data_IF_050779454790
#
_entry.id   IF_050779454790
#
_cell.length_a   1.000
_cell.length_b   1.000
_cell.length_c   1.000
_cell.angle_alpha   90.00
_cell.angle_beta   90.00
_cell.angle_gamma   90.00
#
_symmetry.space_group_name_H-M   'P 1'
#
loop_
_entity.id
_entity.type
_entity.pdbx_description
1 polymer ?
#
# COMPACT_ATOMS: atom_id res chain seq x y z
N UNK A 1 14.87 0.10 13.44
CA UNK A 1 15.84 0.53 11.70
C UNK A 1 15.65 2.27 12.32
N UNK A 2 14.36 2.64 12.27
CA UNK A 2 14.70 4.80 11.52
C UNK A 2 14.56 4.97 13.03
N UNK A 3 14.21 4.24 14.31
CA UNK A 3 14.48 5.08 15.30
C UNK A 3 15.84 4.31 16.32
N UNK A 4 16.67 3.87 15.46
CA UNK A 4 18.23 3.47 16.04
C UNK A 4 19.26 4.40 16.47
N UNK A 5 20.11 4.66 17.25
CA UNK A 5 20.97 5.25 17.61
C UNK A 5 21.05 6.04 16.61
N UNK A 6 21.72 7.42 16.57
CA UNK A 6 21.93 8.18 15.46
C UNK A 6 21.52 8.72 14.25
N UNK A 7 20.14 7.78 13.97
CA UNK A 7 19.22 7.77 12.49
C UNK A 7 18.69 9.17 12.63
N UNK A 8 18.38 9.93 11.30
CA UNK A 8 17.84 11.12 11.62
C UNK A 8 16.57 11.31 12.45
N UNK A 9 15.55 10.49 12.20
CA UNK A 9 14.36 10.58 13.04
C UNK A 9 14.78 10.76 14.18
N UNK A 10 15.54 10.07 14.85
CA UNK A 10 15.81 9.64 16.28
C UNK A 10 16.11 11.24 16.81
N UNK A 11 17.31 11.57 16.24
CA UNK A 11 17.59 12.85 15.98
C UNK A 11 16.37 13.96 16.49
N UNK A 12 15.47 13.62 15.71
CA UNK A 12 14.75 14.82 15.29
C UNK A 12 13.87 14.69 16.67
N UNK A 13 13.44 13.30 17.18
CA UNK A 13 12.31 13.29 18.38
C UNK A 13 13.46 13.86 19.37
N UNK A 14 14.76 13.60 19.55
CA UNK A 14 15.40 14.30 20.88
C UNK A 14 15.71 15.38 20.72
N UNK A 15 15.32 16.35 19.54
CA UNK A 15 15.80 17.71 19.63
C UNK A 15 13.92 18.24 20.31
N UNK A 16 12.90 17.73 20.30
CA UNK A 16 11.46 17.99 20.98
C UNK A 16 11.29 18.99 19.48
N UNK A 17 11.77 19.61 18.34
CA UNK A 17 11.78 20.04 17.61
C UNK A 17 10.86 19.42 16.34
N UNK A 18 9.60 18.84 16.16
CA UNK A 18 9.02 18.18 15.37
C UNK A 18 8.70 18.75 13.49
N UNK A 19 9.23 18.61 12.56
CA UNK A 19 8.83 19.59 11.58
C UNK A 19 7.65 17.82 10.54
N UNK A 20 7.13 18.93 9.76
CA UNK A 20 5.65 18.25 8.96
C UNK A 20 6.40 17.06 8.19
N UNK A 21 5.70 15.77 8.41
CA UNK A 21 6.71 14.85 7.46
C UNK A 21 5.50 13.90 6.83
N UNK A 22 6.18 13.16 5.86
CA UNK A 22 5.19 11.86 5.50
C UNK A 22 6.18 10.61 5.53
N UNK A 23 5.48 9.63 5.97
CA UNK A 23 5.87 8.24 6.12
C UNK A 23 5.42 7.74 4.84
N UNK A 24 6.42 6.78 4.33
CA UNK A 24 5.66 5.80 3.29
C UNK A 24 6.48 4.51 3.30
N UNK A 25 5.52 3.69 2.61
CA UNK A 25 6.37 2.63 2.81
C UNK A 25 5.10 1.48 3.40
N UNK A 26 5.35 0.21 3.05
CA UNK A 26 4.21 -1.23 2.97
C UNK A 26 3.32 -0.91 4.54
N UNK A 27 2.19 -1.34 4.81
CA UNK A 27 1.40 -1.91 5.42
C UNK A 27 1.91 -2.12 6.73
N UNK A 28 1.60 -2.52 8.16
CA UNK A 28 2.25 -2.75 9.14
C UNK A 28 3.93 -2.87 9.50
N UNK A 29 4.35 -1.90 9.25
CA UNK A 29 5.78 -1.89 9.97
C UNK A 29 5.55 -0.51 10.86
N UNK A 30 4.87 -0.44 11.36
CA UNK A 30 4.94 0.60 12.78
C UNK A 30 5.19 1.75 12.83
N UNK A 31 4.36 3.09 10.70
CA UNK A 31 4.30 4.25 10.77
C UNK A 31 3.27 4.83 11.89
N UNK A 32 2.03 3.90 11.87
CA UNK A 32 1.46 4.79 13.41
C UNK A 32 2.22 5.24 14.55
N UNK A 33 2.50 3.43 14.76
CA UNK A 33 3.77 3.42 16.43
C UNK A 33 4.81 5.14 16.46
N UNK A 34 4.91 4.74 15.11
CA UNK A 34 6.06 5.96 15.22
C UNK A 34 5.61 7.23 15.60
N UNK A 35 4.25 7.38 14.63
CA UNK A 35 3.73 9.20 15.41
C UNK A 35 3.11 8.70 16.89
N UNK A 36 2.43 8.09 17.38
CA UNK A 36 2.57 7.63 18.60
C UNK A 36 3.30 8.22 19.56
N UNK A 37 4.96 7.59 18.92
CA UNK A 37 5.75 7.84 19.89
C UNK A 37 6.63 9.20 20.28
N UNK A 38 6.60 10.01 18.66
CA UNK A 38 6.72 11.58 18.46
C UNK A 38 5.65 11.65 19.44
N UNK A 39 4.50 11.73 19.27
CA UNK A 39 3.42 12.58 20.40
C UNK A 39 4.26 12.09 21.51
N UNK A 40 3.82 11.13 22.45
CA UNK A 40 4.05 11.17 23.69
C UNK A 40 5.61 11.83 24.11
N UNK A 41 6.35 11.99 22.96
CA UNK A 41 7.73 12.37 23.58
C UNK A 41 7.76 14.27 23.31
N UNK A 42 6.68 14.35 22.66
CA UNK A 42 6.70 15.65 23.06
C UNK A 42 5.84 16.51 23.61
N UNK A 43 5.08 15.47 24.21
CA UNK A 43 3.48 16.17 25.05
C UNK A 43 2.98 16.87 24.41
N UNK A 44 2.85 16.76 22.96
CA UNK A 44 1.87 17.14 22.05
C UNK A 44 0.77 16.36 22.00
N UNK A 45 -0.75 17.35 21.39
CA UNK A 45 -1.90 16.79 21.85
C UNK A 45 -2.24 15.77 20.05
N UNK A 46 -2.18 14.69 20.00
CA UNK A 46 -2.22 13.75 18.87
C UNK A 46 -3.25 13.92 18.78
N UNK A 47 -4.01 14.13 17.27
CA UNK A 47 -5.39 13.82 16.54
C UNK A 47 -5.21 12.51 15.51
N UNK A 48 -5.69 11.86 14.98
CA UNK A 48 -5.45 10.65 14.24
C UNK A 48 -7.20 10.83 12.96
N UNK A 49 -6.67 11.11 12.06
CA UNK A 49 -7.91 10.85 10.51
C UNK A 49 -7.60 9.64 9.57
N UNK A 50 -8.35 9.70 9.03
CA UNK A 50 -8.09 8.32 8.35
C UNK A 50 -8.27 9.04 6.81
N UNK A 51 -7.37 8.85 5.96
CA UNK A 51 -7.90 9.62 4.42
C UNK A 51 -9.40 8.66 3.97
N UNK A 52 -9.62 7.75 4.22
CA UNK A 52 -10.84 6.85 3.33
C UNK A 52 -11.99 7.48 4.37
N UNK A 53 -12.14 8.27 5.08
CA UNK A 53 -13.29 8.39 6.28
C UNK A 53 -13.73 9.15 6.46
N UNK A 54 -12.10 10.31 6.84
CA UNK A 54 -12.34 11.63 7.18
C UNK A 54 -12.31 12.66 5.97
N UNK A 55 -13.44 14.01 6.79
CA UNK A 55 -14.04 15.40 5.61
C UNK A 55 -12.67 16.32 6.06
N UNK A 56 -13.37 17.20 5.20
CA UNK A 56 -12.79 18.84 5.36
C UNK A 56 -13.27 19.23 6.47
N UNK A 57 -14.67 18.89 7.61
CA UNK A 57 -15.07 19.04 8.79
C UNK A 57 -14.20 18.76 9.78
N UNK A 58 -13.95 17.38 9.60
CA UNK A 58 -12.83 16.79 10.99
C UNK A 58 -11.78 17.90 10.74
N UNK A 59 -11.39 18.20 10.00
CA UNK A 59 -9.84 19.16 9.59
C UNK A 59 -9.70 20.17 10.75
N UNK A 60 -11.08 20.82 10.16
CA UNK A 60 -11.17 21.97 10.70
C UNK A 60 -11.51 21.97 12.19
N UNK A 61 -12.45 21.17 12.38
CA UNK A 61 -12.80 20.63 14.00
C UNK A 61 -11.17 20.55 14.89
N UNK A 62 -10.80 19.51 14.33
CA UNK A 62 -8.68 19.57 14.68
C UNK A 62 -8.25 20.58 15.30
N UNK A 63 -8.51 21.54 13.98
CA UNK A 63 -7.57 22.82 14.09
C UNK A 63 -8.35 23.87 15.15
N UNK A 64 -9.70 23.99 15.27
CA UNK A 64 -10.50 24.64 15.90
C UNK A 64 -10.14 24.41 17.83
N UNK A 65 -9.47 23.12 17.98
CA UNK A 65 -8.51 23.00 18.88
C UNK A 65 -7.61 23.41 19.42
N UNK A 66 -7.15 24.52 18.54
CA UNK A 66 -5.78 25.30 18.80
C UNK A 66 -5.53 26.79 19.35
N UNK A 67 -5.07 26.65 20.54
CA UNK A 67 -5.63 27.64 21.36
C UNK A 67 -6.17 27.64 22.49
N UNK A 68 -7.32 26.02 22.76
CA UNK A 68 -7.76 25.76 23.72
C UNK A 68 -6.99 25.18 24.67
N UNK A 69 -7.09 24.77 25.67
CA UNK A 69 -6.37 23.99 27.06
C UNK A 69 -6.04 22.77 26.62
N UNK A 70 -6.60 22.22 25.51
CA UNK A 70 -6.00 20.82 25.29
C UNK A 70 -5.34 21.33 23.80
N UNK A 71 -5.27 22.13 23.19
CA UNK A 71 -4.21 22.61 22.02
C UNK A 71 -2.80 23.59 22.75
N UNK A 72 -2.82 23.64 24.09
CA UNK A 72 -2.01 24.52 24.55
C UNK A 72 -0.41 24.14 23.99
N UNK A 73 0.23 22.72 23.88
CA UNK A 73 1.47 22.35 23.81
C UNK A 73 1.70 21.72 22.12
N UNK A 74 0.61 22.53 21.29
CA UNK A 74 0.59 22.09 20.07
C UNK A 74 -0.01 20.90 19.61
N UNK A 75 -0.60 20.83 18.22
CA UNK A 75 -1.37 20.04 17.63
C UNK A 75 -0.46 19.19 16.58
N UNK A 76 -0.53 17.69 16.96
CA UNK A 76 -0.06 17.08 16.01
C UNK A 76 -0.83 16.16 15.27
N UNK A 77 -1.16 16.41 13.72
CA UNK A 77 -1.93 15.63 13.54
C UNK A 77 -1.27 14.52 12.38
N UNK A 78 -2.10 13.30 12.75
CA UNK A 78 -1.51 12.23 11.90
C UNK A 78 -2.87 11.50 11.35
N UNK A 79 -2.02 11.87 9.76
CA UNK A 79 -3.37 11.32 8.87
C UNK A 79 -2.73 10.14 7.84
N UNK A 80 -3.33 9.14 8.58
CA UNK A 80 -3.50 7.87 7.39
C UNK A 80 -3.84 7.69 5.99
N UNK A 81 -3.13 7.18 5.11
CA UNK A 81 -3.52 7.23 3.77
C UNK A 81 -3.99 8.45 3.35
N UNK A 82 -2.98 8.88 3.33
CA UNK A 82 -3.03 10.65 2.56
C UNK A 82 -3.66 10.82 1.15
N UNK A 83 -3.30 9.73 0.61
CA UNK A 83 -3.69 9.36 -0.75
C UNK A 83 -5.21 9.33 -1.43
N UNK A 84 -5.94 9.33 -0.36
CA UNK A 84 -7.45 9.04 -0.46
C UNK A 84 -7.66 10.26 -0.09
N UNK A 85 -7.13 11.70 0.04
CA UNK A 85 -7.68 12.90 0.37
C UNK A 85 -7.40 13.74 -1.07
N UNK A 86 -8.22 14.32 -1.62
CA UNK A 86 -8.92 15.09 -3.25
C UNK A 86 -7.35 15.95 -2.63
N UNK A 87 -7.16 16.85 -3.77
CA UNK A 87 -6.51 18.19 -3.64
C UNK A 87 -7.19 19.09 -2.88
N UNK A 88 -8.23 19.42 -2.58
CA UNK A 88 -8.66 20.55 -2.14
C UNK A 88 -8.76 20.45 -0.59
N UNK A 89 -8.70 19.39 -0.11
CA UNK A 89 -8.44 18.41 1.36
C UNK A 89 -7.27 18.79 1.40
N UNK A 90 -6.37 18.27 0.86
CA UNK A 90 -4.55 18.44 0.98
C UNK A 90 -4.31 19.74 0.69
N UNK A 91 -4.62 20.58 -0.04
CA UNK A 91 -4.45 22.23 -0.01
C UNK A 91 -4.58 22.50 1.21
N UNK A 92 -6.00 22.66 2.25
CA UNK A 92 -6.70 22.87 3.00
C UNK A 92 -5.20 22.69 4.52
N UNK A 93 -5.24 21.42 4.27
CA UNK A 93 -4.13 21.03 5.36
C UNK A 93 -2.79 22.15 5.09
N UNK A 94 -1.97 22.25 3.68
CA UNK A 94 -1.16 22.93 3.71
C UNK A 94 -1.30 24.37 4.42
N UNK A 95 -2.51 24.85 4.33
CA UNK A 95 -2.50 26.09 4.62
C UNK A 95 -2.50 26.33 6.15
N UNK A 96 -3.51 25.37 6.93
CA UNK A 96 -2.47 25.20 8.01
C UNK A 96 -1.35 24.83 8.96
N UNK A 97 -0.76 24.21 8.31
CA UNK A 97 0.56 23.58 8.30
C UNK A 97 1.56 24.87 8.05
N UNK A 98 1.43 26.09 6.51
CA UNK A 98 1.84 27.00 6.88
C UNK A 98 1.89 28.40 8.13
N UNK A 99 0.69 28.03 8.29
CA UNK A 99 -0.34 29.48 9.74
C UNK A 99 0.56 28.52 10.89
N UNK A 100 1.38 27.72 10.77
CA UNK A 100 1.85 26.86 12.31
C UNK A 100 1.25 26.11 13.30
N UNK A 101 -0.72 26.34 12.67
CA UNK A 101 -1.60 25.73 13.43
C UNK A 101 -1.71 24.33 14.00
N UNK A 102 -1.00 23.18 13.00
CA UNK A 102 -0.91 21.83 12.87
C UNK A 102 0.50 21.54 12.73
N UNK A 103 1.29 20.71 13.22
CA UNK A 103 2.31 19.59 12.89
C UNK A 103 1.69 18.46 12.15
N UNK A 104 1.95 18.48 11.26
CA UNK A 104 1.26 17.12 10.30
C UNK A 104 2.59 15.73 9.91
N UNK A 105 1.87 14.90 10.22
CA UNK A 105 2.86 13.47 10.38
C UNK A 105 1.90 13.00 9.20
N UNK A 106 1.75 12.60 7.86
CA UNK A 106 0.72 11.80 7.14
C UNK A 106 1.37 10.19 6.53
N UNK A 107 0.63 9.43 6.54
CA UNK A 107 1.63 7.95 6.22
C UNK A 107 0.66 8.00 4.94
N UNK A 108 1.40 6.92 3.77
CA UNK A 108 1.49 6.59 2.46
C UNK A 108 1.36 5.06 2.62
N UNK A 109 1.11 4.38 1.58
CA UNK A 109 1.19 3.17 1.52
C UNK A 109 2.15 2.73 -0.17
N UNK A 110 1.57 4.20 -0.64
CA UNK A 110 1.77 4.74 -2.23
C UNK A 110 3.08 5.37 -2.14
N UNK A 111 4.07 5.61 -3.35
CA UNK A 111 4.90 6.48 -3.31
C UNK A 111 4.51 7.70 -3.06
N UNK A 112 4.58 8.67 -2.23
CA UNK A 112 4.37 10.03 -2.40
C UNK A 112 4.59 11.39 -3.17
N UNK A 113 5.94 11.13 -3.90
CA UNK A 113 5.76 11.66 -5.45
C UNK A 113 4.66 11.29 -6.59
N UNK A 114 3.89 10.66 -6.39
CA UNK A 114 2.88 10.35 -7.29
C UNK A 114 1.24 10.63 -6.48
N UNK A 115 1.17 10.65 -5.62
CA UNK A 115 -0.43 10.52 -4.45
C UNK A 115 -0.42 11.64 -3.70
N UNK A 116 0.47 12.07 -3.30
CA UNK A 116 0.61 13.43 -2.49
C UNK A 116 0.65 14.47 -3.55
N UNK A 117 0.03 15.83 -3.33
CA UNK A 117 0.35 17.44 -3.48
C UNK A 117 1.88 17.84 -3.28
N UNK A 118 2.43 17.96 -3.98
CA UNK A 118 3.57 18.53 -4.33
C UNK A 118 4.03 19.96 -3.24
N UNK A 119 3.09 20.40 -3.01
CA UNK A 119 3.22 21.55 -2.03
C UNK A 119 3.42 20.86 -1.19
N UNK A 120 2.73 20.06 -0.13
CA UNK A 120 3.17 19.27 0.72
C UNK A 120 4.23 18.50 1.36
N UNK A 121 4.92 18.29 -0.32
CA UNK A 121 6.37 17.44 0.14
C UNK A 121 7.20 18.17 0.04
N UNK A 122 7.40 19.69 0.03
CA UNK A 122 7.79 20.49 -0.66
C UNK A 122 7.83 21.09 0.86
N UNK A 123 7.62 20.88 1.87
CA UNK A 123 7.18 21.64 2.92
C UNK A 123 7.00 20.11 4.25
N UNK A 124 7.32 18.57 3.81
CA UNK A 124 7.71 17.39 4.44
C UNK A 124 8.86 17.25 4.68
N UNK A 125 9.06 16.08 5.12
CA UNK A 125 10.24 15.30 5.27
C UNK A 125 10.05 14.11 5.12
N UNK A 126 10.28 13.64 4.01
CA UNK A 126 10.13 12.16 3.53
C UNK A 126 10.78 11.51 4.19
N UNK A 127 9.97 10.11 4.77
CA UNK A 127 11.06 9.06 4.98
C UNK A 127 10.13 7.72 5.15
N UNK A 128 11.41 6.78 4.07
CA UNK A 128 10.58 5.22 3.94
C UNK A 128 10.81 4.40 4.93
N UNK A 129 9.54 3.77 5.08
CA UNK A 129 9.75 2.78 6.08
C UNK A 129 9.86 1.54 5.29
N UNK A 130 10.50 0.97 5.30
CA UNK A 130 11.13 -0.65 4.92
C UNK A 130 10.30 -1.76 5.19
N UNK A 131 9.70 -2.82 4.94
CA UNK A 131 9.39 -3.93 5.43
C UNK A 131 10.88 -4.37 6.50
N UNK A 132 9.93 -4.79 8.02
CA UNK A 132 11.31 -5.66 9.07
C UNK A 132 11.57 -6.39 8.67
N UNK A 133 13.23 -6.61 8.68
CA UNK A 133 14.15 -8.37 8.79
C UNK A 133 13.31 -8.82 9.98
N UNK A 134 13.84 -9.87 9.06
CA UNK A 134 12.98 -11.22 9.64
C UNK A 134 13.15 -12.04 11.14
N UNK A 135 14.77 -11.56 11.35
CA UNK A 135 15.39 -11.21 12.80
C UNK A 135 14.95 -10.11 13.71
N UNK A 136 14.62 -9.28 13.06
CA UNK A 136 13.76 -8.22 14.02
C UNK A 136 12.22 -8.33 14.51
N UNK A 137 11.64 -8.98 13.25
CA UNK A 137 10.74 -9.62 13.25
C UNK A 137 10.43 -10.83 14.32
N UNK A 138 10.97 -11.54 14.74
CA UNK A 138 11.38 -12.67 15.24
C UNK A 138 11.26 -12.42 16.52
N UNK A 139 12.14 -11.44 16.79
CA UNK A 139 12.08 -10.91 18.29
C UNK A 139 11.15 -10.26 18.62
N UNK A 140 9.64 -9.76 17.95
CA UNK A 140 8.62 -8.74 18.12
C UNK A 140 7.97 -10.39 18.00
N UNK A 141 7.75 -11.17 17.24
CA UNK A 141 6.70 -12.45 17.39
C UNK A 141 7.15 -13.27 19.27
N UNK A 142 8.51 -13.28 19.26
CA UNK A 142 8.77 -13.63 20.78
C UNK A 142 8.48 -12.71 21.65
N UNK A 143 8.37 -11.83 21.57
CA UNK A 143 6.95 -10.44 22.39
C UNK A 143 5.53 -10.85 22.53
N UNK A 144 5.26 -11.16 20.92
CA UNK A 144 4.02 -11.21 20.99
C UNK A 144 3.41 -12.43 21.53
N UNK A 145 4.06 -13.89 21.89
CA UNK A 145 4.04 -15.07 22.36
C UNK A 145 3.76 -14.53 23.75
N UNK A 146 5.08 -14.42 24.18
CA UNK A 146 4.83 -13.79 25.72
C UNK A 146 3.63 -12.38 26.72
N UNK A 147 3.42 -11.72 25.34
CA UNK A 147 2.06 -11.34 25.75
C UNK A 147 1.25 -12.13 26.55
N UNK A 148 0.94 -12.92 24.84
CA UNK A 148 -0.41 -14.02 24.86
C UNK A 148 -0.31 -14.70 26.51
N UNK A 149 0.96 -15.11 26.96
CA UNK A 149 0.98 -15.50 27.89
C UNK A 149 0.33 -15.43 28.98
N UNK A 150 0.28 -13.88 29.15
CA UNK A 150 0.16 -12.89 30.46
C UNK A 150 -1.37 -12.75 30.09
N UNK A 151 -1.88 -12.33 29.00
CA UNK A 151 -3.41 -12.79 29.14
C UNK A 151 -3.90 -13.76 29.20
N UNK A 152 -3.39 -15.00 28.91
CA UNK A 152 -4.28 -16.00 28.92
C UNK A 152 -4.08 -16.59 30.43
N UNK A 153 -2.84 -16.23 30.88
CA UNK A 153 -2.43 -17.26 32.28
C UNK A 153 -2.36 -18.23 32.19
N UNK A 154 -1.54 -18.97 30.81
CA UNK A 154 -1.81 -20.05 30.60
C UNK A 154 -0.35 -19.87 30.09
N UNK A 155 1.03 -20.73 30.20
CA UNK A 155 2.30 -20.91 29.41
C UNK A 155 2.03 -21.19 28.12
N UNK A 156 2.91 -20.87 27.39
CA UNK A 156 2.70 -21.34 25.84
C UNK A 156 4.28 -21.87 25.46
N UNK A 157 4.13 -23.53 25.15
CA UNK A 157 4.80 -23.97 25.06
C UNK A 157 5.70 -24.35 23.51
N UNK A 158 6.43 -23.45 22.78
CA UNK A 158 6.92 -22.97 22.02
C UNK A 158 8.08 -24.17 21.15
N UNK A 159 7.68 -25.17 19.82
CA UNK A 159 8.94 -25.42 19.24
C UNK A 159 10.06 -24.75 18.80
N UNK A 160 11.17 -24.78 18.46
CA UNK A 160 12.03 -23.92 18.13
C UNK A 160 12.09 -22.85 17.57
N UNK A 161 11.58 -23.44 15.78
CA UNK A 161 11.31 -23.13 14.93
C UNK A 161 10.24 -22.23 14.63
N UNK A 162 9.38 -21.85 15.47
CA UNK A 162 8.33 -21.21 15.63
C UNK A 162 7.90 -19.85 14.89
N UNK A 163 8.99 -19.16 15.61
CA UNK A 163 9.18 -17.84 15.64
C UNK A 163 10.03 -17.24 14.08
N UNK A 164 10.45 -18.44 13.63
CA UNK A 164 11.50 -18.56 13.03
C UNK A 164 10.36 -18.78 11.40
N UNK A 165 9.57 -19.21 11.57
CA UNK A 165 8.45 -19.30 10.19
C UNK A 165 7.38 -18.76 10.31
N UNK A 166 7.30 -17.81 11.50
CA UNK A 166 6.27 -16.60 11.47
C UNK A 166 7.43 -15.78 11.02
N UNK A 167 8.16 -15.30 10.86
CA UNK A 167 8.89 -14.19 11.17
C UNK A 167 9.29 -13.60 9.29
N UNK A 168 9.46 -15.15 8.72
CA UNK A 168 10.00 -15.40 7.27
C UNK A 168 8.81 -15.31 6.75
N UNK A 169 7.61 -15.71 6.88
CA UNK A 169 6.26 -15.81 6.11
C UNK A 169 6.22 -14.68 6.55
N UNK A 170 5.97 -13.52 7.13
CA UNK A 170 5.07 -12.35 7.62
C UNK A 170 5.38 -11.54 6.53
N UNK A 171 7.02 -12.04 5.85
CA UNK A 171 7.45 -10.66 5.07
C UNK A 171 7.47 -9.16 5.43
N UNK A 172 7.72 -9.16 6.45
CA UNK A 172 8.14 -8.27 7.26
C UNK A 172 6.86 -7.00 7.99
N UNK A 173 5.85 -7.79 7.71
CA UNK A 173 4.40 -6.68 8.44
C UNK A 173 4.20 -7.39 9.49
N UNK A 174 4.44 -6.41 10.76
CA UNK A 174 4.29 -6.66 12.23
C UNK A 174 2.76 -6.86 12.36
N UNK A 175 2.08 -6.36 12.01
CA UNK A 175 0.59 -7.14 12.05
C UNK A 175 0.19 -8.00 11.77
N UNK A 176 0.77 -8.11 10.58
CA UNK A 176 0.58 -9.42 9.61
C UNK A 176 1.08 -11.06 11.11
N UNK A 177 2.41 -10.59 11.12
CA UNK A 177 2.94 -11.55 12.56
C UNK A 177 2.19 -11.29 13.77
N UNK A 178 1.64 -10.58 13.93
CA UNK A 178 0.74 -10.41 15.45
C UNK A 178 -0.28 -10.89 15.33
N UNK A 179 -1.20 -10.79 14.05
CA UNK A 179 -2.37 -11.41 13.57
C UNK A 179 -1.99 -13.16 13.94
N UNK A 180 -0.74 -13.62 13.01
CA UNK A 180 -0.45 -14.71 13.39
C UNK A 180 -0.53 -15.53 14.37
N UNK A 181 0.42 -14.67 15.05
CA UNK A 181 0.99 -15.57 16.39
C UNK A 181 -0.42 -15.70 17.02
N UNK A 182 -1.59 -14.53 17.35
CA UNK A 182 -2.84 -14.48 18.02
C UNK A 182 -3.88 -16.40 17.54
N UNK A 183 -3.64 -15.83 15.80
CA UNK A 183 -4.21 -17.65 15.35
C UNK A 183 -3.87 -18.64 15.76
N UNK A 184 -2.32 -18.93 15.77
CA UNK A 184 -1.56 -19.77 16.11
C UNK A 184 -1.49 -19.97 17.67
N UNK A 185 -1.87 -19.46 18.74
CA UNK A 185 -2.19 -19.63 19.90
C UNK A 185 -3.52 -20.02 19.91
N UNK A 186 -4.76 -19.53 19.38
CA UNK A 186 -5.91 -20.09 19.51
C UNK A 186 -5.82 -21.12 18.89
N UNK A 187 -5.43 -21.68 17.96
CA UNK A 187 -5.63 -22.78 17.47
C UNK A 187 -4.51 -24.07 18.04
N UNK A 188 -3.45 -23.65 18.74
CA UNK A 188 -2.59 -24.56 19.81
C UNK A 188 -3.15 -25.43 20.62
N UNK A 189 -2.65 -27.05 20.54
CA UNK A 189 -3.30 -27.80 21.46
C UNK A 189 -3.01 -27.32 23.03
N UNK A 190 -4.45 -27.41 23.63
CA UNK A 190 -4.24 -27.16 25.36
C UNK A 190 -4.30 -28.42 25.55
N UNK A 191 -3.26 -28.34 26.69
CA UNK A 191 -3.06 -29.75 27.90
C UNK A 191 -2.86 -29.13 29.14
N UNK A 192 -2.63 -30.37 30.21
CA UNK A 192 -2.92 -29.96 31.33
C UNK A 192 -1.53 -28.56 31.90
N UNK A 193 -0.37 -29.03 31.20
CA UNK A 193 0.70 -28.36 31.24
C UNK A 193 1.00 -26.48 30.67
N UNK A 194 0.02 -26.29 29.81
CA UNK A 194 -0.38 -25.00 28.93
C UNK A 194 -0.93 -25.57 27.15
N UNK A 195 -0.54 -24.48 26.61
CA UNK A 195 -0.41 -24.63 24.76
C UNK A 195 0.60 -24.97 24.37
N UNK A 196 0.46 -25.75 23.25
CA UNK A 196 1.76 -26.33 22.78
C UNK A 196 1.54 -26.16 21.11
N UNK A 197 2.46 -25.52 20.92
CA UNK A 197 2.84 -25.46 19.72
C UNK A 197 3.68 -25.84 18.48
N UNK A 198 3.03 -26.59 17.84
CA UNK A 198 4.24 -26.93 16.93
C UNK A 198 4.22 -26.45 15.43
N UNK A 199 5.91 -27.29 15.33
CA UNK A 199 6.60 -26.17 13.65
C UNK A 199 5.76 -26.32 12.87
N UNK A 200 4.84 -27.53 12.11
CA UNK A 200 3.78 -27.96 11.36
C UNK A 200 2.81 -27.15 11.65
N UNK A 201 1.90 -26.75 12.35
CA UNK A 201 1.15 -25.95 12.56
C UNK A 201 1.26 -24.39 12.51
N UNK A 202 2.61 -24.12 13.23
CA UNK A 202 3.34 -22.91 12.29
C UNK A 202 3.35 -22.30 11.00
N UNK A 203 3.83 -23.32 10.47
CA UNK A 203 4.14 -23.88 9.01
C UNK A 203 2.76 -23.18 7.80
N UNK A 204 1.87 -24.33 8.42
CA UNK A 204 0.83 -24.12 7.70
C UNK A 204 -0.03 -22.70 8.31
N UNK A 205 -0.61 -22.29 8.69
CA UNK A 205 -0.71 -21.23 9.36
C UNK A 205 -0.35 -20.01 8.43
N UNK A 206 1.38 -20.09 8.15
CA UNK A 206 2.10 -19.36 7.64
C UNK A 206 1.79 -18.89 6.24
N UNK A 207 2.18 -20.66 5.55
CA UNK A 207 2.47 -20.36 4.41
C UNK A 207 1.09 -20.03 3.64
N UNK A 208 -0.57 -20.35 4.04
CA UNK A 208 -1.74 -19.76 3.90
C UNK A 208 -1.58 -18.39 3.79
N UNK A 209 -0.90 -17.28 4.29
CA UNK A 209 -0.77 -16.10 4.65
C UNK A 209 0.05 -15.44 3.41
N UNK A 210 1.29 -16.18 2.85
CA UNK A 210 2.13 -15.94 2.04
C UNK A 210 1.87 -15.86 -0.05
N UNK A 211 0.59 -16.46 0.09
CA UNK A 211 0.02 -16.61 -1.19
C UNK A 211 -0.61 -15.33 -1.56
N UNK A 212 -0.79 -14.16 -0.55
CA UNK A 212 -1.26 -12.92 -1.11
C UNK A 212 0.03 -12.03 -1.71
N UNK A 213 -0.45 -12.11 -2.99
CA UNK A 213 0.48 -10.86 -3.61
C UNK A 213 -0.75 -9.85 -3.75
N UNK A 214 0.27 -8.53 -3.10
CA UNK A 214 -0.48 -7.24 -2.77
C UNK A 214 -0.47 -6.42 -4.49
N UNK A 215 -1.38 -6.71 -4.97
CA UNK A 215 -1.98 -6.22 -6.51
C UNK A 215 -1.91 -4.83 -6.45
N UNK A 216 -1.94 -3.86 -5.33
CA UNK A 216 -2.02 -2.71 -5.65
C UNK A 216 -0.32 -1.90 -4.87
N UNK A 217 0.56 -2.95 -4.50
CA UNK A 217 1.94 -2.26 -4.08
C UNK A 217 2.95 -2.15 -5.51
N UNK A 218 3.98 -1.28 -5.02
CA UNK A 218 5.00 -0.46 -6.00
C UNK A 218 5.59 -2.14 -6.66
N UNK A 219 5.59 -2.74 -5.80
CA UNK A 219 5.99 -4.20 -6.86
C UNK A 219 5.10 -4.78 -8.12
N UNK A 220 4.15 -4.91 -8.08
CA UNK A 220 2.97 -5.01 -9.09
C UNK A 220 3.41 -4.13 -10.03
N UNK A 221 3.82 -2.85 -9.52
CA UNK A 221 4.05 -1.68 -11.25
C UNK A 221 5.59 -2.65 -11.41
N UNK A 222 6.81 -2.39 -10.76
CA UNK A 222 7.65 -2.77 -11.07
C UNK A 222 8.03 -4.11 -12.05
N UNK A 223 7.01 -5.46 -11.51
CA UNK A 223 7.19 -6.71 -12.31
C UNK A 223 6.36 -6.27 -13.50
N UNK A 224 5.34 -5.44 -13.91
CA UNK A 224 4.58 -5.31 -15.01
C UNK A 224 5.91 -4.80 -15.95
N UNK A 225 6.53 -3.30 -15.07
CA UNK A 225 7.63 -2.33 -15.95
C UNK A 225 8.61 -3.73 -16.51
N UNK A 226 9.13 -4.43 -15.42
CA UNK A 226 10.19 -5.01 -16.01
C UNK A 226 9.61 -6.09 -17.20
N UNK A 227 8.08 -6.91 -16.93
CA UNK A 227 8.09 -7.55 -18.11
C UNK A 227 7.56 -6.60 -19.16
N UNK A 228 7.11 -5.56 -19.57
CA UNK A 228 7.07 -4.49 -20.70
C UNK A 228 9.04 -4.39 -21.39
N UNK A 229 9.37 -3.88 -20.39
CA UNK A 229 11.02 -3.96 -20.71
C UNK A 229 11.65 -5.11 -21.79
N UNK A 230 11.56 -6.01 -21.11
CA UNK A 230 11.65 -7.52 -21.46
C UNK A 230 11.26 -8.23 -22.73
N UNK A 231 9.62 -7.40 -23.51
CA UNK A 231 9.13 -8.30 -24.32
C UNK A 231 9.38 -6.85 -25.02
N UNK A 232 10.09 -5.52 -25.21
CA UNK A 232 10.50 -4.47 -25.92
C UNK A 232 12.16 -4.79 -26.80
N UNK A 233 12.73 -5.00 -25.51
CA UNK A 233 14.37 -5.85 -25.63
C UNK A 233 14.91 -7.31 -25.94
N UNK A 234 13.24 -7.77 -26.45
CA UNK A 234 12.89 -9.12 -27.25
C UNK A 234 14.14 -10.58 -26.05
N UNK A 235 14.21 -10.36 -24.81
CA UNK A 235 14.37 -11.10 -23.76
C UNK A 235 13.52 -11.82 -23.28
N UNK A 236 13.36 -13.10 -24.09
CA UNK A 236 12.41 -14.07 -23.45
C UNK A 236 12.37 -14.73 -22.76
N UNK A 237 13.84 -14.80 -21.87
CA UNK A 237 14.06 -15.49 -20.79
C UNK A 237 13.18 -14.79 -19.24
N UNK A 238 13.70 -13.19 -19.56
CA UNK A 238 13.16 -12.24 -18.52
C UNK A 238 11.69 -11.91 -18.88
N UNK A 239 11.46 -12.48 -19.64
CA UNK A 239 9.57 -11.86 -20.18
C UNK A 239 8.88 -13.23 -19.48
N UNK A 240 9.45 -14.28 -19.64
CA UNK A 240 9.54 -15.79 -19.29
C UNK A 240 9.39 -15.71 -17.93
N UNK A 241 10.20 -15.25 -17.16
CA UNK A 241 10.27 -15.05 -15.76
C UNK A 241 9.06 -14.06 -15.09
N UNK A 242 8.83 -12.95 -15.69
CA UNK A 242 7.84 -12.03 -14.98
C UNK A 242 6.83 -11.80 -15.19
N UNK A 243 6.30 -13.28 -16.45
CA UNK A 243 5.00 -13.39 -16.22
C UNK A 243 4.77 -14.66 -15.65
N UNK A 244 5.24 -15.63 -15.38
CA UNK A 244 5.55 -16.80 -14.63
C UNK A 244 5.43 -16.16 -12.87
N UNK A 245 6.14 -15.33 -12.64
CA UNK A 245 5.68 -14.45 -11.34
C UNK A 245 4.51 -13.81 -11.46
N UNK A 246 4.07 -13.19 -12.13
CA UNK A 246 2.59 -12.62 -12.15
C UNK A 246 1.60 -14.07 -12.19
N UNK A 247 1.91 -14.93 -13.07
CA UNK A 247 0.54 -15.89 -12.68
C UNK A 247 0.73 -16.74 -11.30
N UNK A 248 2.14 -16.84 -11.19
CA UNK A 248 2.42 -17.37 -9.84
C UNK A 248 1.26 -16.61 -8.49
N UNK A 249 1.31 -15.41 -8.81
CA UNK A 249 0.46 -14.27 -8.29
C UNK A 249 -0.71 -14.14 -8.24
N UNK A 250 -1.65 -15.10 -9.10
CA UNK A 250 -2.99 -15.11 -9.46
C UNK A 250 -3.69 -13.82 -10.56
N UNK A 251 -2.33 -12.96 -10.80
CA UNK A 251 -2.87 -11.72 -11.80
C UNK A 251 -2.83 -11.88 -13.24
N UNK A 252 -3.26 -12.70 -13.46
CA UNK A 252 -3.90 -13.47 -15.02
C UNK A 252 -4.57 -12.19 -15.32
N UNK A 253 -5.16 -11.38 -14.81
CA UNK A 253 -5.96 -9.84 -15.37
C UNK A 253 -4.87 -8.63 -16.13
N UNK A 254 -3.71 -8.58 -15.61
CA UNK A 254 -3.07 -7.58 -15.65
C UNK A 254 -1.94 -8.17 -17.54
N UNK A 255 -2.04 -9.37 -17.20
CA UNK A 255 -1.01 -10.33 -18.22
C UNK A 255 -2.20 -10.10 -19.29
N UNK A 256 -3.47 -10.74 -19.22
CA UNK A 256 -4.50 -10.46 -20.17
C UNK A 256 -4.75 -8.79 -20.97
N UNK A 257 -5.07 -8.15 -19.86
CA UNK A 257 -5.27 -6.85 -20.41
C UNK A 257 -4.26 -5.66 -21.54
N UNK A 258 -2.85 -6.77 -21.29
CA UNK A 258 -1.82 -5.67 -22.35
C UNK A 258 -1.76 -6.26 -23.71
N UNK A 259 -2.70 -7.43 -23.92
CA UNK A 259 -2.50 -7.52 -25.53
C UNK A 259 -3.49 -6.95 -25.82
N UNK A 260 -4.64 -6.38 -25.69
CA UNK A 260 -5.67 -5.69 -26.31
C UNK A 260 -5.22 -3.75 -26.31
N UNK A 261 -3.98 -3.24 -26.06
CA UNK A 261 -3.92 -1.91 -25.99
C UNK A 261 -2.83 -1.76 -27.14
N UNK A 262 -2.98 -1.42 -28.72
CA UNK A 262 -2.00 -1.06 -29.37
C UNK A 262 -1.51 0.28 -28.94
N UNK A 263 -0.19 0.06 -29.45
CA UNK A 263 1.10 1.42 -29.26
C UNK A 263 0.00 2.80 -29.70
N UNK A 264 -0.37 3.55 -28.58
CA UNK A 264 -0.72 5.08 -29.16
C UNK A 264 0.61 5.76 -30.12
N UNK A 265 -0.06 5.41 -31.40
CA UNK A 265 0.82 6.35 -32.07
C UNK A 265 1.19 7.69 -31.60
N UNK A 266 2.30 8.15 -31.41
CA UNK A 266 2.99 8.92 -30.99
C UNK A 266 2.61 10.54 -32.22
N UNK A 267 1.60 10.80 -32.80
CA UNK A 267 1.33 11.88 -33.46
C UNK A 267 1.97 13.39 -32.88
N UNK A 268 3.33 13.48 -32.46
CA UNK A 268 3.36 14.67 -33.01
C UNK A 268 3.70 15.15 -33.87
N UNK A 269 2.38 16.23 -33.86
CA UNK A 269 2.17 17.12 -34.74
C UNK A 269 2.59 18.40 -34.29
N UNK A 270 4.01 19.07 -34.22
CA UNK A 270 4.29 20.12 -34.43
C UNK A 270 3.58 21.28 -34.88
N UNK A 271 2.45 22.17 -33.70
CA UNK A 271 2.83 23.60 -34.50
C UNK A 271 3.65 24.55 -35.01
N UNK A 272 4.03 24.23 -36.34
CA UNK A 272 5.09 25.01 -36.78
C UNK A 272 4.21 26.14 -37.76
N UNK A 273 4.81 27.62 -37.15
CA UNK A 273 3.80 28.60 -37.73
C UNK A 273 4.92 29.02 -39.26
N UNK A 274 4.48 29.46 -40.23
CA UNK A 274 4.95 30.35 -41.19
C UNK A 274 5.69 29.16 -42.28
N UNK A 275 4.98 30.18 -43.60
CA UNK A 275 5.72 29.98 -44.67
C UNK A 275 5.73 28.70 -45.98
N UNK A 276 5.35 29.26 -46.89
CA UNK A 276 4.29 28.33 -48.02
C UNK A 276 5.60 28.16 -48.68
N UNK A 277 5.47 27.21 -50.20
CA UNK A 277 5.99 26.87 -50.78
C UNK A 277 5.06 25.74 -51.41
N UNK A 278 4.49 25.99 -52.47
CA UNK A 278 4.07 25.22 -54.29
C UNK A 278 4.45 23.61 -53.87
N UNK A 279 3.02 23.42 -54.07
CA UNK A 279 2.67 22.04 -54.97
C UNK A 279 3.63 21.24 -55.81
N UNK A 280 3.80 19.59 -55.13
CA UNK A 280 5.18 19.15 -56.09
C UNK A 280 4.11 17.57 -55.84
N UNK A 281 3.42 17.12 -57.13
CA UNK A 281 2.82 16.08 -57.16
C UNK A 281 3.75 14.58 -57.20
N UNK A 282 3.24 13.67 -55.54
CA UNK A 282 3.51 12.28 -55.81
C UNK A 282 2.51 11.03 -56.59
N UNK A 283 2.73 11.14 -57.32
CA UNK A 283 2.08 9.84 -58.35
C UNK A 283 2.71 8.77 -57.49
N UNK A 284 2.14 7.95 -56.56
CA UNK A 284 2.21 6.39 -56.42
C UNK A 284 0.93 5.91 -56.19
N UNK A 285 0.36 4.93 -57.34
CA UNK A 285 -0.74 4.10 -57.41
C UNK A 285 -0.24 2.60 -56.73
N UNK A 286 -0.96 2.11 -56.11
CA UNK A 286 -1.01 0.86 -55.51
C UNK A 286 -2.03 0.53 -54.58
N UNK A 287 -3.14 -0.32 -54.92
CA UNK A 287 -4.28 -1.53 -54.63
C UNK A 287 -4.39 -1.22 -52.71
N UNK A 288 -5.40 -0.70 -52.51
CA UNK A 288 -6.27 -1.87 -51.22
C UNK A 288 -7.66 -1.17 -51.93
N UNK A 289 -8.47 -2.75 -52.35
CA UNK A 289 -9.46 -2.69 -52.17
C UNK A 289 -10.88 -2.68 -51.49
N UNK A 290 -11.31 -2.65 -51.80
CA UNK A 290 -13.16 -2.40 -51.33
C UNK A 290 -13.35 -2.33 -49.42
N UNK A 291 -13.43 -1.16 -49.18
CA UNK A 291 -14.27 -1.26 -47.92
C UNK A 291 -15.80 -1.11 -48.15
N UNK A 292 -16.97 -1.43 -47.78
CA UNK A 292 -18.15 -1.55 -47.95
C UNK A 292 -18.71 -0.77 -47.18
N UNK A 293 -20.01 0.29 -47.73
CA UNK A 293 -20.56 1.56 -47.00
C UNK A 293 -21.16 1.14 -45.16
N UNK A 294 -21.05 2.06 -44.72
CA UNK A 294 -21.63 2.03 -43.43
C UNK A 294 -23.49 1.67 -43.77
N UNK A 295 -23.50 0.17 -42.80
CA UNK A 295 -25.28 -0.14 -42.73
C UNK A 295 -25.33 -0.79 -41.23
N UNK A 296 -25.71 -0.07 -40.32
CA UNK A 296 -26.93 -0.35 -39.26
C UNK A 296 -26.47 -2.37 -38.80
N UNK A 297 -25.80 -2.14 -38.18
CA UNK A 297 -25.32 -3.37 -37.10
C UNK A 297 -26.11 -3.48 -36.07
N UNK A 298 -27.04 -4.02 -35.72
CA UNK A 298 -27.66 -4.45 -34.27
C UNK A 298 -26.73 -5.02 -33.28
N UNK A 299 -26.15 -4.60 -32.16
CA UNK A 299 -26.14 -5.84 -30.88
C UNK A 299 -26.66 -6.97 -30.53
N UNK A 300 -25.79 -8.04 -30.94
CA UNK A 300 -26.12 -9.31 -30.32
C UNK A 300 -25.18 -9.75 -28.52
N UNK A 301 -26.51 -8.83 -28.12
CA UNK A 301 -26.30 -9.23 -26.66
C UNK A 301 -27.48 -8.90 -25.45
N UNK A 302 -28.44 -9.58 -26.33
CA UNK A 302 -29.51 -9.98 -25.61
C UNK A 302 -30.16 -11.35 -25.70
N UNK A 303 -29.22 -12.32 -24.66
CA UNK A 303 -30.33 -13.52 -24.01
C UNK A 303 -29.40 -14.38 -23.12
N UNK A 304 -29.89 -14.16 -21.72
CA UNK A 304 -29.44 -15.43 -21.91
C UNK A 304 -30.35 -14.66 -20.19
N UNK A 305 -31.38 -14.75 -20.17
CA UNK A 305 -32.08 -14.83 -19.00
C UNK A 305 -33.09 -16.44 -19.08
N UNK A 306 -33.16 -16.45 -17.65
CA UNK A 306 -33.48 -17.28 -16.75
C UNK A 306 -33.77 -19.01 -17.18
N UNK A 307 -33.42 -19.60 -16.39
CA UNK A 307 -34.27 -20.75 -15.65
C UNK A 307 -33.71 -20.62 -14.46
N UNK A 308 -34.94 -20.70 -13.78
CA UNK A 308 -34.69 -20.78 -11.99
C UNK A 308 -34.45 -22.46 -11.58
N UNK A 309 -33.83 -22.45 -10.89
CA UNK A 309 -34.46 -23.92 -9.75
C UNK A 309 -33.98 -23.50 -8.46
N UNK A 310 -34.56 -23.43 -7.41
CA UNK A 310 -35.48 -23.46 -6.28
C UNK A 310 -34.90 -24.99 -5.73
N UNK A 311 -34.19 -24.92 -5.06
CA UNK A 311 -34.14 -26.02 -4.18
C UNK A 311 -33.27 -25.79 -2.80
N UNK A 312 -34.29 -25.58 -1.54
CA UNK A 312 -34.39 -26.43 -0.29
C UNK A 312 -33.05 -26.93 0.29
N UNK A 313 -32.26 -26.98 1.15
CA UNK A 313 -31.96 -27.52 1.85
C UNK A 313 -31.62 -27.17 3.15
N UNK A 314 -32.51 -27.89 3.94
CA UNK A 314 -32.94 -27.66 5.73
C UNK A 314 -31.71 -27.73 6.58
N UNK A 315 -31.35 -27.38 7.27
CA UNK A 315 -30.60 -27.53 8.56
C UNK A 315 -30.07 -29.21 8.61
N UNK A 316 -28.98 -29.33 9.24
CA UNK A 316 -28.53 -29.24 10.69
C UNK A 316 -27.17 -28.79 10.97
#
# INVERSE_FOLDING_TARGET
QLLAAGKPLRRIIESGKIPNMIFYGPSGVGKTTVARIIADSTSMTLHKLNGTSASTADIRDVVAEVGTFSGMNGILLYLDEIQYFNKKQQQLLLEYMENGQITLIASTTENPYFAVYNALISRSTVFEFKPVPPEELERAVARGFRCMEQQLGETIHLSDGVCGWIARGCGGDVRKAMNTVELIVLSGEHTENGIVISDELAQELTQRSNMRYDRDNDQHYDLLSALQKSIRGSDENAALHYTARLLAANDLLSVCRRKTRPPAAAGHCGRGRGAGISAGNCHHKGMCGQCPPAGTARSPYSHCRSRGASRHFAKV
#
